data_IF_315843882443
#
_entry.id   IF_315843882443
#
_cell.length_a   1.000
_cell.length_b   1.000
_cell.length_c   1.000
_cell.angle_alpha   90.00
_cell.angle_beta   90.00
_cell.angle_gamma   90.00
#
_symmetry.space_group_name_H-M   'P 1'
#
loop_
_entity.id
_entity.type
_entity.pdbx_description
1 polymer ?
#
# COMPACT_ATOMS: atom_id res chain seq x y z
N UNK A 1 7.21 18.14 -15.30
CA UNK A 1 7.49 17.64 -14.09
C UNK A 1 6.04 16.78 -13.65
N UNK A 2 6.27 15.60 -13.48
CA UNK A 2 4.75 14.46 -13.30
C UNK A 2 4.15 14.69 -12.37
N UNK A 3 3.01 15.21 -12.10
CA UNK A 3 2.08 15.50 -10.85
C UNK A 3 1.30 14.33 -10.99
N UNK A 4 2.36 13.57 -10.06
CA UNK A 4 1.36 11.82 -9.40
C UNK A 4 -0.08 11.97 -8.41
N UNK A 5 -0.96 11.43 -8.72
CA UNK A 5 -2.02 11.72 -7.98
C UNK A 5 -2.21 10.35 -6.30
N UNK A 6 -1.42 9.51 -7.16
CA UNK A 6 -0.89 8.48 -5.64
C UNK A 6 0.90 8.23 -5.63
N UNK A 7 1.42 8.00 -4.36
CA UNK A 7 2.14 7.38 -4.53
C UNK A 7 2.55 5.76 -3.54
N UNK A 8 2.80 4.58 -3.67
CA UNK A 8 3.01 3.79 -2.88
C UNK A 8 4.73 3.74 -2.41
N UNK A 9 4.73 3.97 -1.13
CA UNK A 9 6.30 3.50 -0.35
C UNK A 9 6.09 2.57 0.41
N UNK A 10 7.65 1.89 0.14
CA UNK A 10 7.85 0.29 0.76
C UNK A 10 9.47 1.26 1.63
N UNK A 11 9.39 0.01 2.46
CA UNK A 11 10.10 0.10 3.37
C UNK A 11 10.80 1.30 4.26
N UNK A 12 9.62 2.42 4.82
CA UNK A 12 9.79 3.51 4.95
C UNK A 12 10.25 3.28 6.16
N UNK A 13 10.64 2.68 7.11
CA UNK A 13 11.23 2.27 8.55
C UNK A 13 11.30 3.69 9.10
N UNK A 14 9.71 4.48 9.05
CA UNK A 14 9.51 4.90 9.50
C UNK A 14 7.98 5.25 10.74
N UNK A 15 7.53 5.88 11.95
CA UNK A 15 6.33 5.48 12.49
C UNK A 15 5.65 6.38 11.70
N UNK A 16 4.23 6.24 12.00
CA UNK A 16 2.87 6.96 11.53
C UNK A 16 3.22 8.00 11.60
N UNK A 17 3.50 8.99 12.48
CA UNK A 17 3.81 10.03 13.09
C UNK A 17 5.11 11.03 11.92
N UNK A 18 5.61 10.05 11.63
CA UNK A 18 6.66 10.69 10.45
C UNK A 18 6.15 10.30 9.40
N UNK A 19 5.74 9.38 8.89
CA UNK A 19 5.34 9.27 7.89
C UNK A 19 3.64 10.10 6.74
N UNK A 20 3.13 10.42 8.19
CA UNK A 20 1.98 11.68 7.87
C UNK A 20 2.82 12.79 7.53
N UNK A 21 3.97 13.16 8.35
CA UNK A 21 4.81 14.52 7.85
C UNK A 21 4.87 14.28 6.74
N UNK A 22 6.15 13.14 6.08
CA UNK A 22 6.14 13.03 4.49
C UNK A 22 5.08 13.11 3.62
N UNK A 23 4.01 12.41 3.48
CA UNK A 23 2.62 12.35 2.80
C UNK A 23 2.26 13.90 2.78
N UNK A 24 2.01 14.83 4.00
CA UNK A 24 1.71 16.46 4.05
C UNK A 24 2.88 17.25 3.16
N UNK A 25 3.58 16.78 3.41
CA UNK A 25 4.81 17.67 2.54
C UNK A 25 4.73 17.47 0.82
N UNK A 26 4.61 16.37 0.80
CA UNK A 26 4.49 16.11 -0.51
C UNK A 26 2.89 16.40 -1.27
N UNK A 27 2.06 17.27 -0.06
CA UNK A 27 0.67 17.30 -0.90
C UNK A 27 -0.17 16.26 -0.74
N UNK A 28 0.24 15.00 -0.42
CA UNK A 28 -0.79 13.87 -0.10
C UNK A 28 -1.39 13.86 1.43
N UNK A 29 -2.61 13.77 1.13
CA UNK A 29 -3.87 14.66 2.72
C UNK A 29 -4.10 13.04 3.08
N UNK A 30 -4.46 11.74 2.20
CA UNK A 30 -5.16 10.58 2.56
C UNK A 30 -3.80 9.54 2.27
N UNK A 31 -3.84 8.70 3.47
CA UNK A 31 -3.01 7.78 3.53
C UNK A 31 -3.34 6.35 4.13
N UNK A 32 -2.69 5.43 3.56
CA UNK A 32 -2.98 4.13 4.23
C UNK A 32 -1.81 3.50 4.52
N UNK A 33 -1.49 3.35 6.14
CA UNK A 33 0.09 3.20 6.28
C UNK A 33 -0.39 1.80 6.58
N UNK A 34 0.26 0.66 6.82
CA UNK A 34 0.72 -0.37 7.75
C UNK A 34 2.18 -1.07 8.72
N UNK A 35 2.09 0.07 9.99
CA UNK A 35 3.01 -0.01 10.85
C UNK A 35 3.84 -1.32 11.25
N UNK A 36 4.92 -0.81 11.10
CA UNK A 36 5.95 -1.70 11.55
C UNK A 36 5.81 -2.58 13.07
N UNK A 37 6.19 -3.76 13.40
CA UNK A 37 6.65 -4.12 14.41
C UNK A 37 8.03 -3.85 14.58
N UNK A 38 8.95 -2.91 15.37
CA UNK A 38 9.90 -2.51 15.37
C UNK A 38 10.28 -1.92 14.05
N UNK A 39 11.68 -1.46 13.99
CA UNK A 39 12.83 -0.62 12.85
C UNK A 39 12.79 -1.72 11.54
N UNK A 40 11.96 -2.70 10.98
CA UNK A 40 11.93 -3.16 10.06
C UNK A 40 10.87 -2.90 9.57
N UNK A 41 10.55 -3.05 8.12
CA UNK A 41 9.55 -2.98 6.87
C UNK A 41 8.87 -2.20 7.25
N UNK A 42 7.66 -1.77 6.49
CA UNK A 42 6.75 -0.75 6.73
C UNK A 42 6.17 -0.52 5.43
N UNK A 43 4.86 0.04 5.07
CA UNK A 43 4.12 0.71 3.78
C UNK A 43 3.48 1.46 4.04
N UNK A 44 3.20 2.37 3.37
CA UNK A 44 2.77 3.60 3.30
C UNK A 44 2.00 3.67 1.99
N UNK A 45 0.65 3.42 1.17
CA UNK A 45 0.03 3.86 0.60
C UNK A 45 -0.40 5.49 0.54
N UNK A 46 0.26 6.86 -0.22
CA UNK A 46 -0.68 7.55 -0.19
C UNK A 46 -1.28 8.69 -1.15
N UNK A 47 -2.08 9.16 -1.18
CA UNK A 47 -3.00 9.90 -2.46
C UNK A 47 -3.51 11.51 -2.04
N UNK A 48 -3.51 11.98 -3.20
CA UNK A 48 -4.35 13.33 -2.95
C UNK A 48 -6.06 13.39 -2.48
N UNK A 49 -6.58 14.51 -2.02
CA UNK A 49 -7.64 14.71 -1.94
C UNK A 49 -8.93 14.31 -2.60
N UNK A 50 -8.32 14.47 -4.07
CA UNK A 50 -9.36 14.33 -5.11
C UNK A 50 -9.56 12.66 -5.33
N UNK A 51 -8.71 11.55 -4.62
CA UNK A 51 -8.68 10.74 -5.06
C UNK A 51 -9.31 9.94 -4.32
N UNK A 52 -10.48 8.68 -4.53
CA UNK A 52 -11.60 8.33 -3.94
C UNK A 52 -10.47 7.27 -3.95
N UNK A 53 -10.35 6.62 -2.64
CA UNK A 53 -9.82 4.47 -2.83
C UNK A 53 -10.42 4.07 -1.59
N UNK A 54 -10.69 2.99 -2.25
CA UNK A 54 -11.26 1.80 -0.93
C UNK A 54 -10.26 0.64 -0.70
N UNK A 55 -10.40 0.40 0.40
CA UNK A 55 -9.25 -0.56 1.30
C UNK A 55 -9.95 -2.17 1.00
N UNK A 56 -9.42 -2.60 -0.17
CA UNK A 56 -10.13 -3.67 0.00
C UNK A 56 -9.06 -4.98 0.88
N UNK A 57 -8.08 -5.22 0.92
CA UNK A 57 -7.14 -5.38 2.17
C UNK A 57 -5.73 -4.95 2.31
N UNK A 58 -5.28 -5.37 3.38
CA UNK A 58 -4.01 -5.22 3.70
C UNK A 58 -3.61 -6.35 4.50
N UNK A 59 -1.89 -6.48 4.65
CA UNK A 59 -0.92 -6.83 5.44
C UNK A 59 0.08 -6.72 5.54
N UNK A 60 0.94 -6.80 6.60
CA UNK A 60 2.53 -6.81 6.81
C UNK A 60 3.17 -6.63 5.09
N UNK A 61 3.05 -7.18 4.56
CA UNK A 61 3.72 -7.32 2.89
C UNK A 61 3.21 -6.42 2.19
N UNK A 62 1.60 -6.00 1.93
CA UNK A 62 0.92 -5.52 1.10
C UNK A 62 -0.26 -4.72 1.26
N UNK A 63 -0.53 -3.66 0.72
CA UNK A 63 -1.97 -2.81 0.65
C UNK A 63 -2.48 -3.47 -0.91
N UNK A 64 -3.76 -3.64 -0.64
CA UNK A 64 -4.75 -3.82 -1.83
C UNK A 64 -6.11 -3.25 -1.53
N UNK A 65 -6.05 -1.78 -2.81
CA UNK A 65 -7.07 -1.26 -2.93
C UNK A 65 -7.66 -1.04 -4.50
N UNK A 66 -8.68 -0.44 -4.28
CA UNK A 66 -9.26 -0.19 -5.51
C UNK A 66 -10.03 1.61 -5.79
N UNK A 67 -9.90 1.84 -6.94
CA UNK A 67 -10.18 3.16 -7.12
C UNK A 67 -11.72 3.31 -7.69
N UNK A 68 -12.37 4.32 -6.96
CA UNK A 68 -14.38 4.20 -6.71
C UNK A 68 -14.06 4.79 -8.21
N UNK A 69 -13.70 6.01 -8.89
CA UNK A 69 -14.39 6.48 -9.80
C UNK A 69 -13.86 6.43 -11.33
N UNK A 70 -12.60 5.26 -11.46
CA UNK A 70 -11.81 4.71 -12.57
C UNK A 70 -11.83 3.07 -12.60
N UNK A 71 -12.64 2.30 -11.97
CA UNK A 71 -12.31 1.28 -11.93
C UNK A 71 -11.48 0.08 -11.73
N UNK A 72 -10.22 0.70 -11.51
CA UNK A 72 -8.82 0.33 -11.31
C UNK A 72 -8.45 -0.56 -10.09
N UNK A 73 -7.70 -1.25 -9.98
CA UNK A 73 -7.51 -1.87 -8.31
C UNK A 73 -5.69 -1.89 -8.15
N UNK A 74 -5.30 -1.26 -7.44
CA UNK A 74 -4.05 -1.19 -7.25
C UNK A 74 -3.51 -2.26 -6.04
N UNK A 75 -2.73 -2.85 -6.30
CA UNK A 75 -1.85 -4.06 -4.89
C UNK A 75 -0.51 -3.59 -4.94
N UNK A 76 0.04 -2.92 -3.73
CA UNK A 76 1.39 -2.52 -3.84
C UNK A 76 1.85 -3.33 -2.80
N UNK A 77 2.66 -4.59 -3.10
CA UNK A 77 3.02 -5.37 -2.67
C UNK A 77 4.59 -5.54 -2.05
N UNK A 78 5.15 -5.85 -1.16
CA UNK A 78 6.22 -6.24 -0.75
C UNK A 78 6.75 -7.54 -0.29
N UNK A 79 7.54 -8.58 -1.35
CA UNK A 79 7.64 -9.77 -0.72
C UNK A 79 8.73 -10.02 0.22
N UNK A 80 9.12 -11.55 0.39
CA UNK A 80 9.36 -12.06 1.23
C UNK A 80 11.56 -11.61 1.14
N UNK A 81 11.75 -10.86 2.12
CA UNK A 81 13.49 -11.17 1.58
C UNK A 81 13.87 -12.04 1.16
N UNK A 82 13.81 -12.72 2.51
CA UNK A 82 14.41 -14.54 2.69
C UNK A 82 13.89 -14.94 1.31
N UNK A 83 14.57 -16.36 0.94
CA UNK A 83 14.35 -17.54 -0.20
C UNK A 83 13.14 -18.25 0.75
N UNK A 84 12.90 -18.81 1.77
CA UNK A 84 11.89 -19.69 2.72
C UNK A 84 10.92 -19.18 2.64
N UNK A 85 10.49 -17.38 2.26
CA UNK A 85 8.91 -17.19 2.72
C UNK A 85 8.79 -16.77 1.30
N UNK A 86 9.76 -17.10 0.31
CA UNK A 86 9.08 -16.40 -1.02
C UNK A 86 7.64 -16.87 -1.96
N UNK A 87 7.74 -18.57 -1.60
CA UNK A 87 7.08 -19.28 -2.08
C UNK A 87 5.03 -18.80 -1.48
N UNK A 88 5.40 -18.47 0.14
CA UNK A 88 4.05 -18.28 0.35
C UNK A 88 3.78 -16.42 0.34
N UNK A 89 4.69 -15.98 -0.72
CA UNK A 89 4.32 -14.50 -0.70
C UNK A 89 4.07 -14.42 -1.80
N UNK A 90 4.63 -15.13 -3.11
CA UNK A 90 3.98 -15.89 -4.56
C UNK A 90 2.33 -16.34 -4.48
N UNK A 91 1.84 -16.96 -3.49
CA UNK A 91 0.93 -17.84 -3.22
C UNK A 91 0.13 -16.72 -3.18
N UNK A 92 0.34 -15.73 -1.56
CA UNK A 92 -0.64 -14.40 -1.72
C UNK A 92 -1.05 -13.80 -3.02
N UNK A 93 -0.08 -13.48 -3.40
CA UNK A 93 -0.24 -12.58 -4.75
C UNK A 93 -1.08 -13.15 -5.73
N UNK A 94 -0.75 -14.68 -5.48
CA UNK A 94 -2.09 -15.28 -6.74
C UNK A 94 -3.38 -15.46 -6.17
N UNK A 95 -3.20 -15.70 -4.71
CA UNK A 95 -4.64 -15.54 -4.06
C UNK A 95 -5.65 -14.11 -4.53
N UNK A 96 -4.62 -13.15 -4.25
CA UNK A 96 -4.99 -11.33 -4.04
C UNK A 96 -5.91 -11.50 -5.69
N UNK A 97 -5.00 -11.77 -6.70
CA UNK A 97 -6.33 -11.91 -8.01
C UNK A 97 -7.19 -12.67 -8.22
N UNK A 98 -7.68 -13.78 -7.64
CA UNK A 98 -8.37 -14.41 -7.22
C UNK A 98 -9.69 -13.48 -6.36
N UNK A 99 -9.37 -13.31 -5.52
CA UNK A 99 -9.96 -12.24 -4.73
C UNK A 99 -11.09 -10.98 -4.98
N UNK A 100 -11.45 -11.59 -6.09
CA UNK A 100 -12.85 -11.01 -6.88
C UNK A 100 -13.94 -11.38 -5.73
N UNK A 101 -15.35 -10.51 -5.74
CA UNK A 101 -16.18 -10.58 -5.83
C UNK A 101 -16.24 -9.47 -3.84
N UNK A 102 -17.18 -8.39 -3.49
CA UNK A 102 -19.03 -8.60 -3.76
C UNK A 102 -18.74 -7.21 -4.54
N UNK A 103 -20.47 -7.40 -5.12
CA UNK A 103 -20.95 -6.23 -5.59
C UNK A 103 -20.94 -4.68 -5.01
#
# INVERSE_FOLDING_TARGET
MYKSQSVFFMETKLNKRRMDGVCRRCRFLDGIEVSTNGSRRGLCLAWKELVVIDLLSFSTNYNDVTKVELEWRFTGFYGAPFASGRSDTWDVLRNLRCTQESP
#
